data_IF_665435813921
#
_entry.id   IF_665435813921
#
_cell.length_a   1.000
_cell.length_b   1.000
_cell.length_c   1.000
_cell.angle_alpha   90.00
_cell.angle_beta   90.00
_cell.angle_gamma   90.00
#
_symmetry.space_group_name_H-M   'P 1'
#
loop_
_entity.id
_entity.type
_entity.pdbx_description
1 polymer ?
#
# COMPACT_ATOMS: atom_id res chain seq x y z
N UNK A 1 -38.56 35.83 61.49
CA UNK A 1 -39.14 34.42 61.66
C UNK A 1 -39.90 34.35 60.06
N UNK A 2 -40.18 32.71 59.93
CA UNK A 2 -40.23 32.63 58.77
C UNK A 2 -39.31 32.48 57.36
N UNK A 3 -38.19 31.67 57.70
CA UNK A 3 -38.51 29.86 56.81
C UNK A 3 -39.36 29.83 55.58
N UNK A 4 -38.45 29.63 54.98
CA UNK A 4 -38.08 28.75 53.98
C UNK A 4 -39.74 27.99 52.55
N UNK A 5 -39.35 28.33 51.40
CA UNK A 5 -39.82 27.38 50.35
C UNK A 5 -39.09 27.62 49.21
N UNK A 6 -38.10 27.21 48.91
CA UNK A 6 -37.38 27.03 47.70
C UNK A 6 -36.47 25.57 47.14
N UNK A 7 -37.47 24.75 46.82
CA UNK A 7 -37.27 23.50 46.86
C UNK A 7 -38.09 22.51 45.98
N UNK A 8 -38.10 23.20 44.51
CA UNK A 8 -38.72 22.92 43.53
C UNK A 8 -38.19 23.12 42.63
N UNK A 9 -37.47 22.58 41.87
CA UNK A 9 -36.29 23.38 40.52
C UNK A 9 -35.25 22.27 40.21
N UNK A 10 -34.99 20.59 41.02
CA UNK A 10 -34.19 19.74 40.95
C UNK A 10 -34.17 18.57 40.64
N UNK A 11 -35.08 18.27 39.64
CA UNK A 11 -35.23 16.70 39.49
C UNK A 11 -35.40 17.06 37.97
N UNK A 12 -35.13 17.60 37.07
CA UNK A 12 -35.51 17.81 35.74
C UNK A 12 -34.11 16.99 34.38
N UNK A 13 -32.75 17.40 35.22
CA UNK A 13 -31.33 17.55 34.32
C UNK A 13 -30.68 16.34 34.01
N UNK A 14 -31.16 14.83 35.12
CA UNK A 14 -30.13 13.96 34.94
C UNK A 14 -30.37 12.46 33.82
N UNK A 15 -32.10 12.80 32.92
CA UNK A 15 -32.22 11.84 31.99
C UNK A 15 -31.56 12.03 30.50
N UNK A 16 -31.21 13.55 30.43
CA UNK A 16 -30.53 13.32 28.93
C UNK A 16 -28.95 12.88 28.51
N UNK A 17 -28.34 12.94 29.89
CA UNK A 17 -26.83 12.35 29.49
C UNK A 17 -26.46 11.37 28.84
N UNK A 18 -27.09 10.00 29.36
CA UNK A 18 -27.06 8.45 28.86
C UNK A 18 -27.30 8.02 27.67
N UNK A 19 -28.33 8.63 26.66
CA UNK A 19 -28.45 8.42 25.39
C UNK A 19 -27.52 7.94 24.41
N UNK A 20 -26.84 9.03 24.37
CA UNK A 20 -25.10 9.47 23.68
C UNK A 20 -24.59 8.00 24.29
N UNK A 21 -23.89 7.71 25.33
CA UNK A 21 -22.92 6.39 25.81
C UNK A 21 -22.66 5.24 24.66
N UNK A 22 -24.20 4.92 24.11
CA UNK A 22 -24.06 3.43 23.37
C UNK A 22 -23.50 3.79 21.95
N UNK A 23 -23.95 5.12 20.98
CA UNK A 23 -23.12 5.69 19.71
C UNK A 23 -21.97 5.30 19.63
N UNK A 24 -21.03 5.40 21.43
CA UNK A 24 -19.84 5.43 20.67
C UNK A 24 -18.99 4.23 20.38
N UNK A 25 -19.12 3.18 21.21
CA UNK A 25 -19.07 1.89 20.91
C UNK A 25 -19.39 1.05 19.68
N UNK A 26 -20.78 1.20 18.75
CA UNK A 26 -21.10 1.48 17.91
C UNK A 26 -20.12 1.60 16.77
N UNK A 27 -19.86 3.24 17.15
CA UNK A 27 -19.39 3.96 15.65
C UNK A 27 -17.67 3.48 15.81
N UNK A 28 -17.38 3.31 16.89
CA UNK A 28 -15.67 2.55 16.87
C UNK A 28 -15.87 0.78 16.06
N UNK A 29 -17.00 0.39 16.89
CA UNK A 29 -17.25 -1.09 16.02
C UNK A 29 -17.25 -0.93 14.56
N UNK A 30 -18.60 -0.43 14.06
CA UNK A 30 -17.89 0.16 12.37
C UNK A 30 -17.20 0.35 11.87
N UNK A 31 -16.41 1.41 12.50
CA UNK A 31 -15.03 1.36 11.57
C UNK A 31 -14.23 0.65 11.88
N UNK A 32 -14.46 -0.11 12.70
CA UNK A 32 -12.87 -1.39 12.93
C UNK A 32 -13.40 -2.18 11.84
N UNK A 33 -14.67 -2.33 11.82
CA UNK A 33 -15.12 -3.46 10.25
C UNK A 33 -14.79 -3.08 8.74
N UNK A 34 -13.92 -2.18 8.58
CA UNK A 34 -14.09 -1.26 7.61
C UNK A 34 -12.35 -2.50 6.98
N UNK A 35 -12.61 -2.98 5.82
CA UNK A 35 -11.12 -3.62 5.30
C UNK A 35 -10.06 -2.37 4.86
N UNK A 36 -9.35 -2.71 5.61
CA UNK A 36 -7.70 -1.74 5.37
C UNK A 36 -7.47 -2.07 3.73
N UNK A 37 -6.60 -0.56 3.51
CA UNK A 37 -6.44 -0.79 1.75
C UNK A 37 -5.40 -2.08 1.89
N UNK A 38 -5.89 -3.21 1.31
CA UNK A 38 -4.36 -4.09 0.54
C UNK A 38 -3.88 -2.86 -0.19
N UNK A 39 -2.06 -3.12 0.14
CA UNK A 39 -1.82 -2.36 -0.89
C UNK A 39 -1.41 -3.61 -1.55
N UNK A 40 -1.74 -3.69 -2.44
CA UNK A 40 -1.08 -4.47 -3.99
C UNK A 40 0.10 -3.84 -4.54
N UNK A 41 1.46 -4.64 -4.15
CA UNK A 41 2.34 -4.58 -4.12
C UNK A 41 2.53 -5.10 -6.05
N UNK A 42 3.64 -3.76 -6.40
CA UNK A 42 3.35 -4.00 -8.09
C UNK A 42 4.21 -5.44 -8.68
N UNK A 43 3.11 -6.13 -8.86
CA UNK A 43 3.57 -7.62 -9.47
C UNK A 43 4.60 -6.60 -11.04
N UNK A 44 5.63 -7.66 -11.14
CA UNK A 44 6.69 -7.45 -11.80
C UNK A 44 6.75 -8.91 -12.48
N UNK A 45 5.98 -9.32 -13.68
CA UNK A 45 5.85 -10.47 -14.67
C UNK A 45 7.27 -10.41 -15.01
N UNK A 46 8.16 -11.39 -15.09
CA UNK A 46 9.03 -11.71 -16.17
C UNK A 46 9.06 -12.85 -16.90
N UNK A 47 9.67 -12.74 -18.26
CA UNK A 47 9.11 -14.25 -18.82
C UNK A 47 10.63 -14.51 -19.32
N UNK A 48 10.66 -15.93 -19.27
CA UNK A 48 12.25 -16.29 -19.98
C UNK A 48 11.81 -17.35 -20.98
N UNK A 49 12.32 -17.39 -22.29
CA UNK A 49 12.17 -18.28 -23.11
C UNK A 49 14.06 -19.28 -23.84
N UNK A 50 13.98 -20.42 -23.18
CA UNK A 50 14.98 -20.96 -23.23
C UNK A 50 14.90 -22.26 -25.03
N UNK A 51 15.47 -22.23 -25.38
CA UNK A 51 15.84 -23.04 -26.83
C UNK A 51 16.95 -23.87 -26.75
N UNK A 52 17.97 -25.05 -26.95
CA UNK A 52 18.31 -25.71 -27.32
C UNK A 52 18.96 -25.52 -28.75
N UNK A 53 19.91 -24.85 -29.24
CA UNK A 53 20.61 -24.76 -30.23
C UNK A 53 21.42 -26.33 -30.93
N UNK A 54 20.77 -27.25 -31.66
CA UNK A 54 21.44 -28.34 -31.35
C UNK A 54 22.83 -28.15 -32.40
N UNK A 55 22.75 -27.45 -33.72
CA UNK A 55 23.80 -27.02 -34.81
C UNK A 55 24.78 -26.32 -33.82
N UNK A 56 24.55 -25.73 -33.27
CA UNK A 56 26.02 -25.02 -32.24
C UNK A 56 25.87 -25.67 -31.11
N UNK A 57 25.05 -26.76 -30.65
CA UNK A 57 26.08 -26.94 -28.91
C UNK A 57 25.31 -26.62 -28.14
N UNK A 58 24.31 -25.33 -28.18
CA UNK A 58 24.28 -24.38 -26.90
C UNK A 58 22.79 -24.40 -26.78
N UNK A 59 22.46 -23.91 -25.47
CA UNK A 59 21.78 -23.36 -25.12
C UNK A 59 21.36 -21.99 -25.07
N UNK A 60 20.24 -21.09 -25.92
CA UNK A 60 19.84 -19.87 -25.89
C UNK A 60 19.12 -19.81 -24.79
N UNK A 61 19.09 -18.70 -24.38
CA UNK A 61 18.14 -18.19 -23.21
C UNK A 61 17.54 -16.58 -23.51
N UNK A 62 16.15 -16.36 -23.97
CA UNK A 62 15.27 -14.63 -23.94
C UNK A 62 15.19 -14.36 -22.83
N UNK A 63 15.64 -13.47 -22.10
CA UNK A 63 14.59 -12.64 -21.14
C UNK A 63 13.97 -11.55 -21.13
N UNK A 64 13.00 -11.65 -20.90
CA UNK A 64 11.93 -10.44 -21.31
C UNK A 64 12.38 -9.63 -19.80
N UNK A 65 12.85 -8.59 -19.52
CA UNK A 65 12.79 -7.78 -18.07
C UNK A 65 11.71 -6.41 -18.56
N UNK A 66 12.04 -5.70 -16.96
CA UNK A 66 11.16 -4.49 -16.92
C UNK A 66 12.49 -3.97 -16.99
N UNK A 67 12.49 -2.58 -17.82
CA UNK A 67 13.73 -1.35 -17.79
C UNK A 67 13.91 -1.08 -16.06
N UNK A 68 13.20 -0.76 -15.72
CA UNK A 68 13.05 -0.84 -13.94
C UNK A 68 14.08 -1.37 -13.08
N UNK A 69 13.61 -3.24 -13.52
CA UNK A 69 14.11 -3.83 -12.69
C UNK A 69 15.68 -4.41 -13.60
N UNK A 70 16.01 -4.44 -14.91
CA UNK A 70 16.94 -3.99 -15.12
C UNK A 70 18.24 -3.44 -14.79
N UNK A 71 17.80 -1.75 -14.63
CA UNK A 71 18.71 -1.08 -14.05
C UNK A 71 18.72 -1.08 -12.73
N UNK A 72 17.69 -1.40 -11.73
CA UNK A 72 18.12 -1.94 -9.93
C UNK A 72 19.32 -2.91 -10.43
N UNK A 73 18.94 -3.80 -10.94
CA UNK A 73 20.20 -4.72 -11.18
C UNK A 73 21.52 -4.56 -11.54
N UNK A 74 21.37 -3.76 -12.34
CA UNK A 74 22.50 -3.11 -12.82
C UNK A 74 23.32 -2.08 -12.14
N UNK A 75 22.61 -1.58 -11.66
CA UNK A 75 22.94 -0.24 -10.11
C UNK A 75 23.54 -1.30 -8.71
N UNK A 76 23.08 -2.31 -8.84
CA UNK A 76 23.16 -3.25 -7.63
C UNK A 76 25.08 -3.58 -8.01
N UNK A 77 24.77 -4.20 -9.35
CA UNK A 77 26.47 -5.07 -9.18
C UNK A 77 27.78 -3.40 -9.55
N UNK A 78 27.15 -2.77 -10.42
CA UNK A 78 27.95 -1.86 -10.71
C UNK A 78 28.17 -0.25 -9.62
N UNK A 79 27.16 -0.85 -8.83
CA UNK A 79 27.40 0.81 -7.61
C UNK A 79 26.84 2.05 -8.19
N UNK A 80 27.01 2.27 -9.60
CA UNK A 80 26.43 3.63 -10.05
C UNK A 80 25.21 3.34 -10.54
N UNK A 81 24.73 5.31 -10.57
CA UNK A 81 23.17 5.37 -10.89
C UNK A 81 23.24 4.78 -12.72
N UNK A 82 21.83 3.92 -13.36
CA UNK A 82 21.82 3.70 -14.40
C UNK A 82 19.91 4.10 -14.77
N UNK A 83 20.30 5.17 -15.87
CA UNK A 83 19.04 5.30 -16.23
C UNK A 83 18.89 5.18 -17.65
N UNK A 84 18.07 3.86 -18.24
CA UNK A 84 18.25 3.84 -19.64
C UNK A 84 17.08 5.00 -20.39
N UNK A 85 16.50 5.39 -20.07
CA UNK A 85 15.67 6.15 -20.39
C UNK A 85 16.48 7.38 -20.68
N UNK A 86 17.46 7.61 -20.70
CA UNK A 86 18.34 8.88 -20.57
C UNK A 86 19.17 8.83 -21.53
N UNK A 87 20.00 7.48 -21.66
CA UNK A 87 21.41 7.34 -22.43
C UNK A 87 21.03 7.02 -24.17
N UNK A 88 21.44 8.20 -25.23
CA UNK A 88 21.44 7.98 -25.99
C UNK A 88 22.35 7.09 -26.59
N UNK A 89 22.95 6.55 -26.55
CA UNK A 89 24.18 5.25 -26.87
C UNK A 89 23.46 3.94 -26.58
N UNK A 90 22.52 3.33 -26.09
CA UNK A 90 21.44 2.16 -26.12
C UNK A 90 21.51 1.42 -27.45
N UNK A 91 21.03 2.52 -28.66
CA UNK A 91 21.14 2.14 -29.91
C UNK A 91 22.34 1.29 -30.49
N UNK A 92 24.08 1.68 -30.21
CA UNK A 92 25.14 1.53 -30.37
C UNK A 92 25.41 -0.30 -30.08
N UNK A 93 24.91 -0.21 -29.03
CA UNK A 93 25.06 -2.21 -27.99
C UNK A 93 24.28 -2.74 -28.80
N UNK A 94 23.55 -2.93 -29.53
CA UNK A 94 22.41 -4.50 -29.46
C UNK A 94 22.60 -4.51 -31.13
#
# INVERSE_FOLDING_TARGET
>A
MHRKSSAVALRGTLEAATRGRLFLPFLCALFGLLPGPALAHPYHTTTAQAEVNREAGTLEVALKVLPEDLERAVERYSGEKVRLELDPDIDEQI
#
